data_IF_577328574712
#
_entry.id   IF_577328574712
#
_cell.length_a   1.000
_cell.length_b   1.000
_cell.length_c   1.000
_cell.angle_alpha   90.00
_cell.angle_beta   90.00
_cell.angle_gamma   90.00
#
_symmetry.space_group_name_H-M   'P 1'
#
loop_
_entity.id
_entity.type
_entity.pdbx_description
1 polymer ?
#
# COMPACT_ATOMS: atom_id res chain seq x y z
N UNK A 1 -20.06 -12.72 -0.91
CA UNK A 1 -19.85 -12.45 -1.84
C UNK A 1 -20.55 -10.95 -2.38
N UNK A 2 -19.35 -10.24 -3.72
CA UNK A 2 -20.35 -8.70 -3.68
C UNK A 2 -21.10 -8.38 -4.41
N UNK A 3 -21.59 -9.39 -5.32
CA UNK A 3 -22.73 -8.98 -6.19
C UNK A 3 -24.15 -9.89 -5.91
N UNK A 4 -24.90 -9.42 -5.90
CA UNK A 4 -26.07 -10.00 -6.28
C UNK A 4 -26.71 -10.81 -7.17
N UNK A 5 -27.64 -11.84 -7.53
CA UNK A 5 -27.29 -13.16 -8.52
C UNK A 5 -28.54 -11.80 -9.47
N UNK A 6 -28.95 -11.15 -9.38
CA UNK A 6 -29.04 -9.96 -10.24
C UNK A 6 -28.25 -9.66 -11.13
N UNK A 7 -27.12 -9.14 -10.28
CA UNK A 7 -26.13 -8.30 -11.10
C UNK A 7 -25.10 -9.55 -11.59
N UNK A 8 -25.05 -10.07 -11.21
CA UNK A 8 -24.23 -11.62 -11.86
C UNK A 8 -24.83 -11.83 -12.99
N UNK A 9 -26.44 -12.28 -13.21
CA UNK A 9 -26.78 -12.28 -14.59
C UNK A 9 -26.69 -11.16 -15.59
N UNK A 10 -26.18 -9.82 -14.56
CA UNK A 10 -26.09 -8.94 -15.67
C UNK A 10 -24.77 -8.89 -16.62
N UNK A 11 -23.45 -9.29 -15.79
CA UNK A 11 -22.28 -9.30 -15.74
C UNK A 11 -22.25 -10.73 -17.38
N UNK A 12 -22.66 -11.82 -16.72
CA UNK A 12 -22.83 -12.85 -17.56
C UNK A 12 -23.29 -12.77 -19.00
N UNK A 13 -24.45 -12.04 -19.25
CA UNK A 13 -25.28 -11.21 -20.32
C UNK A 13 -24.22 -10.84 -21.24
N UNK A 14 -23.13 -9.88 -20.33
CA UNK A 14 -22.28 -8.60 -21.48
C UNK A 14 -21.03 -9.30 -21.72
N UNK A 15 -20.74 -11.03 -21.30
CA UNK A 15 -19.62 -11.31 -21.75
C UNK A 15 -19.07 -11.66 -23.10
N UNK A 16 -19.71 -11.83 -24.24
CA UNK A 16 -20.13 -11.90 -25.78
C UNK A 16 -19.10 -10.63 -26.03
N UNK A 17 -19.76 -9.62 -25.35
CA UNK A 17 -19.66 -8.33 -25.96
C UNK A 17 -18.00 -7.60 -25.20
N UNK A 18 -17.87 -8.10 -24.07
CA UNK A 18 -16.38 -8.11 -23.60
C UNK A 18 -15.44 -8.64 -24.70
N UNK A 19 -16.01 -9.73 -24.99
CA UNK A 19 -15.10 -10.76 -25.39
C UNK A 19 -14.64 -9.83 -26.97
N UNK A 20 -15.92 -9.12 -28.02
CA UNK A 20 -15.70 -8.57 -28.93
C UNK A 20 -15.11 -7.24 -28.68
N UNK A 21 -15.47 -6.16 -28.31
CA UNK A 21 -14.80 -5.17 -27.37
C UNK A 21 -12.81 -5.37 -27.54
N UNK A 22 -12.35 -6.48 -27.04
CA UNK A 22 -11.29 -6.83 -26.94
C UNK A 22 -10.64 -7.14 -28.31
N UNK A 23 -11.20 -8.26 -29.44
CA UNK A 23 -10.54 -8.21 -30.18
C UNK A 23 -10.47 -6.93 -31.67
N UNK A 24 -11.46 -6.14 -31.20
CA UNK A 24 -11.48 -4.76 -31.70
C UNK A 24 -10.65 -3.55 -31.34
N UNK A 25 -10.27 -3.75 -30.05
CA UNK A 25 -9.50 -2.83 -29.63
C UNK A 25 -10.29 -1.86 -28.57
N UNK A 26 -11.77 -1.96 -28.70
CA UNK A 26 -12.00 -0.90 -28.23
C UNK A 26 -12.67 -1.09 -26.68
N UNK A 27 -12.42 -1.88 -25.98
CA UNK A 27 -12.22 -2.17 -24.29
C UNK A 27 -12.86 -0.66 -23.43
N UNK A 28 -12.00 0.88 -24.06
CA UNK A 28 -12.43 2.24 -23.23
C UNK A 28 -13.94 1.74 -23.21
N UNK A 29 -14.60 1.86 -24.41
CA UNK A 29 -15.80 2.31 -25.05
C UNK A 29 -16.83 1.37 -24.22
N UNK A 30 -16.30 0.02 -24.08
CA UNK A 30 -16.78 -0.95 -23.67
C UNK A 30 -17.63 -0.69 -21.58
N UNK A 31 -15.81 -0.19 -21.45
CA UNK A 31 -16.81 0.53 -19.94
C UNK A 31 -16.92 1.12 -19.54
N UNK A 32 -16.68 1.84 -20.52
CA UNK A 32 -18.14 3.19 -20.52
C UNK A 32 -19.77 2.99 -20.70
N UNK A 33 -19.92 2.31 -21.55
CA UNK A 33 -20.86 1.27 -21.67
C UNK A 33 -21.43 0.89 -20.14
N UNK A 34 -20.70 0.44 -20.21
CA UNK A 34 -20.87 -1.09 -19.17
C UNK A 34 -21.37 -0.30 -17.68
N UNK A 35 -20.33 0.96 -17.43
CA UNK A 35 -20.60 1.53 -16.31
C UNK A 35 -22.46 2.81 -16.40
N UNK A 36 -22.56 2.78 -17.69
CA UNK A 36 -24.06 3.69 -17.87
C UNK A 36 -24.71 2.56 -17.21
N UNK A 37 -24.82 1.46 -17.94
CA UNK A 37 -26.09 0.38 -17.67
C UNK A 37 -26.02 -0.38 -16.07
N UNK A 38 -25.16 -0.51 -16.01
CA UNK A 38 -24.64 -0.85 -14.50
C UNK A 38 -25.93 0.20 -13.50
N UNK A 39 -25.03 1.44 -13.50
CA UNK A 39 -25.73 2.67 -12.66
C UNK A 39 -27.55 2.90 -13.17
N UNK A 40 -28.13 2.85 -14.56
CA UNK A 40 -28.92 2.63 -15.11
C UNK A 40 -30.11 1.63 -14.16
N UNK A 41 -29.32 0.11 -13.74
CA UNK A 41 -30.18 -1.12 -13.24
C UNK A 41 -30.09 -1.08 -11.89
N UNK A 42 -28.52 -0.93 -11.36
CA UNK A 42 -28.39 -1.37 -9.75
C UNK A 42 -28.10 0.42 -8.95
N UNK A 43 -28.35 1.30 -9.42
CA UNK A 43 -27.82 2.54 -8.98
C UNK A 43 -26.32 2.85 -8.71
N UNK A 44 -26.04 3.63 -8.04
CA UNK A 44 -24.40 4.37 -7.75
C UNK A 44 -23.70 3.57 -6.62
N UNK A 45 -24.55 2.46 -6.48
CA UNK A 45 -24.20 1.70 -5.45
C UNK A 45 -22.49 1.19 -5.34
N UNK A 46 -22.29 1.07 -6.12
CA UNK A 46 -20.88 -0.35 -6.49
C UNK A 46 -19.75 1.40 -6.96
N UNK A 47 -20.23 2.45 -6.83
CA UNK A 47 -19.50 3.85 -7.83
C UNK A 47 -19.16 4.72 -6.88
N UNK A 48 -20.29 4.90 -5.66
CA UNK A 48 -20.61 6.07 -4.59
C UNK A 48 -19.05 6.04 -3.42
N UNK A 49 -18.33 4.99 -3.61
CA UNK A 49 -17.36 4.74 -2.68
C UNK A 49 -15.95 5.22 -3.47
N UNK A 50 -15.66 6.35 -3.03
CA UNK A 50 -14.42 6.73 -4.00
C UNK A 50 -13.48 6.48 -3.44
N UNK A 51 -12.38 5.58 -3.63
CA UNK A 51 -10.97 5.16 -3.37
C UNK A 51 -9.85 6.61 -3.94
N UNK A 52 -10.13 7.24 -5.03
CA UNK A 52 -9.11 8.21 -5.57
C UNK A 52 -9.63 8.93 -6.47
N UNK A 53 -9.64 10.14 -6.40
CA UNK A 53 -10.22 11.26 -7.72
C UNK A 53 -9.62 10.39 -9.36
N UNK A 54 -9.94 9.79 -9.96
CA UNK A 54 -10.20 9.90 -11.17
C UNK A 54 -10.07 8.10 -11.47
N UNK A 55 -10.46 7.24 -10.19
CA UNK A 55 -10.81 5.78 -10.68
C UNK A 55 -11.71 5.17 -10.01
N UNK A 56 -13.01 5.39 -10.05
CA UNK A 56 -14.00 4.94 -9.34
C UNK A 56 -13.79 3.33 -8.89
N UNK A 57 -14.18 2.61 -8.08
CA UNK A 57 -13.97 1.35 -7.28
C UNK A 57 -14.80 0.49 -7.99
N UNK A 58 -15.90 1.27 -8.69
CA UNK A 58 -16.78 0.31 -9.32
C UNK A 58 -16.40 -0.50 -10.29
N UNK A 59 -15.72 0.00 -11.05
CA UNK A 59 -14.85 -0.14 -12.87
C UNK A 59 -13.87 -0.99 -12.34
N UNK A 60 -12.96 -0.89 -11.19
CA UNK A 60 -11.88 -1.81 -10.83
C UNK A 60 -12.67 -3.12 -10.32
N UNK A 61 -13.63 -3.52 -9.83
CA UNK A 61 -14.21 -4.39 -9.14
C UNK A 61 -15.04 -5.36 -10.68
N UNK A 62 -15.54 -4.33 -11.65
CA UNK A 62 -15.94 -5.34 -13.02
C UNK A 62 -15.00 -5.32 -13.23
N UNK A 63 -13.85 -4.78 -13.84
CA UNK A 63 -12.84 -5.60 -14.80
C UNK A 63 -12.38 -6.98 -14.01
N UNK A 64 -12.36 -6.86 -12.20
CA UNK A 64 -11.67 -7.96 -11.82
C UNK A 64 -12.48 -9.14 -12.03
N UNK A 65 -13.77 -9.02 -12.14
CA UNK A 65 -14.87 -10.27 -12.22
C UNK A 65 -14.32 -10.73 -13.16
N UNK A 66 -14.34 -9.79 -14.53
CA UNK A 66 -14.03 -10.44 -15.75
C UNK A 66 -12.83 -11.05 -16.29
N UNK A 67 -11.66 -10.52 -15.78
CA UNK A 67 -10.38 -11.42 -15.38
C UNK A 67 -10.48 -12.45 -14.92
N UNK A 68 -11.49 -12.64 -13.37
CA UNK A 68 -11.28 -14.24 -12.43
C UNK A 68 -11.94 -14.80 -13.39
N UNK A 69 -12.91 -14.47 -13.35
CA UNK A 69 -13.97 -15.67 -14.94
C UNK A 69 -13.25 -16.71 -15.91
N UNK A 70 -12.24 -16.15 -16.45
CA UNK A 70 -11.46 -16.64 -17.79
C UNK A 70 -10.71 -17.78 -16.64
N UNK A 71 -10.57 -17.49 -15.32
CA UNK A 71 -9.75 -18.58 -14.13
C UNK A 71 -10.39 -19.73 -14.48
N UNK A 72 -11.65 -19.64 -14.33
CA UNK A 72 -12.47 -20.90 -13.57
C UNK A 72 -12.91 -21.74 -15.26
N UNK A 73 -13.04 -20.83 -15.90
CA UNK A 73 -13.10 -22.21 -17.28
C UNK A 73 -11.98 -22.64 -17.97
N UNK A 74 -10.86 -22.64 -17.79
CA UNK A 74 -9.81 -23.90 -17.29
C UNK A 74 -9.32 -24.73 -16.82
N UNK A 75 -10.47 -24.65 -15.85
CA UNK A 75 -10.04 -25.56 -14.46
C UNK A 75 -10.35 -27.00 -14.95
N UNK A 76 -10.37 -27.56 -15.90
CA UNK A 76 -10.31 -28.87 -16.63
C UNK A 76 -9.35 -29.22 -17.50
N UNK A 77 -8.23 -28.08 -17.90
CA UNK A 77 -6.90 -28.14 -18.58
C UNK A 77 -5.52 -27.50 -17.88
N UNK A 78 -5.85 -28.43 -16.08
CA UNK A 78 -4.14 -28.48 -15.70
C UNK A 78 -3.51 -28.87 -16.50
N UNK A 79 -2.83 -28.41 -18.09
CA UNK A 79 -1.68 -28.63 -18.41
C UNK A 79 -0.60 -28.28 -17.17
N UNK A 80 -0.04 -29.50 -16.42
CA UNK A 80 1.17 -29.25 -15.54
C UNK A 80 2.26 -28.54 -16.16
N UNK A 81 1.75 -26.95 -16.99
CA UNK A 81 3.08 -26.22 -17.20
C UNK A 81 3.88 -26.48 -15.96
N UNK A 82 5.28 -26.88 -15.79
CA UNK A 82 5.99 -27.60 -15.05
C UNK A 82 6.75 -26.15 -14.21
N UNK A 83 5.91 -25.99 -13.00
CA UNK A 83 6.86 -25.99 -11.78
C UNK A 83 8.34 -26.62 -12.04
N UNK A 84 8.62 -25.54 -12.39
CA UNK A 84 10.31 -25.91 -12.62
C UNK A 84 10.94 -25.84 -10.96
N UNK A 85 10.82 -26.80 -10.39
CA UNK A 85 12.11 -27.14 -9.40
C UNK A 85 10.80 -27.02 -7.97
N UNK A 86 10.22 -27.53 -6.77
CA UNK A 86 10.34 -27.76 -5.74
C UNK A 86 11.16 -27.26 -4.80
N UNK A 87 12.61 -26.46 -5.18
CA UNK A 87 12.74 -25.63 -3.85
C UNK A 87 12.04 -24.28 -3.77
N UNK A 88 12.23 -24.16 -2.59
CA UNK A 88 11.94 -22.52 -2.41
C UNK A 88 13.01 -21.49 -2.62
N UNK A 89 12.20 -20.27 -3.68
CA UNK A 89 13.22 -19.68 -4.24
C UNK A 89 13.44 -18.89 -3.45
N UNK A 90 15.06 -18.60 -3.30
CA UNK A 90 15.22 -18.00 -2.08
C UNK A 90 15.11 -16.77 -2.49
N UNK A 91 14.75 -16.03 -1.51
CA UNK A 91 13.84 -14.68 -1.29
C UNK A 91 14.94 -13.67 -1.18
N UNK A 92 14.95 -13.22 -2.52
CA UNK A 92 16.20 -11.97 -2.39
C UNK A 92 15.23 -10.56 -1.60
N UNK A 93 16.28 -10.13 -0.32
CA UNK A 93 16.12 -9.32 0.59
C UNK A 93 16.26 -7.96 -0.20
N UNK A 94 15.48 -7.09 0.32
CA UNK A 94 16.31 -5.32 -0.09
C UNK A 94 17.00 -4.88 1.07
N UNK A 95 18.11 -4.29 0.71
CA UNK A 95 19.72 -4.19 1.38
C UNK A 95 19.43 -3.49 3.19
N UNK A 96 18.14 -3.02 3.28
CA UNK A 96 17.55 -2.75 4.94
C UNK A 96 16.85 -4.01 5.44
N UNK A 97 16.30 -4.58 4.78
CA UNK A 97 15.82 -5.94 4.86
C UNK A 97 17.28 -7.07 5.80
N UNK A 98 18.05 -7.02 4.35
CA UNK A 98 19.40 -7.95 4.67
C UNK A 98 19.97 -7.32 6.15
N UNK A 99 20.18 -6.35 6.26
CA UNK A 99 20.52 -5.46 7.50
C UNK A 99 19.75 -5.42 8.49
N UNK A 100 18.63 -5.52 8.73
CA UNK A 100 17.63 -6.11 9.96
C UNK A 100 17.88 -7.13 10.00
N UNK A 101 18.03 -8.29 9.25
CA UNK A 101 17.83 -10.01 9.35
C UNK A 101 19.29 -9.87 9.94
N UNK A 102 19.99 -9.58 9.73
CA UNK A 102 21.78 -9.62 10.40
C UNK A 102 21.59 -8.64 11.85
N UNK A 103 21.32 -7.37 12.16
CA UNK A 103 21.57 -6.90 12.71
C UNK A 103 20.42 -6.09 13.83
N UNK A 104 19.11 -6.61 13.79
CA UNK A 104 17.93 -5.86 14.38
C UNK A 104 18.30 -6.25 15.81
N UNK A 105 18.57 -6.92 16.59
CA UNK A 105 18.44 -6.99 17.91
C UNK A 105 19.54 -6.43 18.28
N UNK A 106 20.68 -5.89 17.67
CA UNK A 106 22.31 -5.76 18.36
C UNK A 106 22.63 -4.40 18.41
N UNK A 107 21.67 -3.65 17.24
CA UNK A 107 22.01 -2.56 16.50
C UNK A 107 20.74 -1.47 16.23
N UNK A 108 19.98 -2.17 15.54
CA UNK A 108 19.03 -1.80 15.15
C UNK A 108 17.63 -1.30 16.23
N UNK A 109 17.38 -2.43 17.15
CA UNK A 109 16.07 -2.03 18.05
C UNK A 109 16.94 -1.22 18.87
N UNK A 110 18.38 -1.25 19.61
CA UNK A 110 18.59 -0.23 20.93
C UNK A 110 18.27 0.88 20.25
N UNK A 111 18.70 1.39 19.09
CA UNK A 111 18.48 2.54 18.29
C UNK A 111 17.24 3.13 17.85
N UNK A 112 16.22 2.53 17.59
CA UNK A 112 15.01 2.13 17.59
C UNK A 112 13.95 2.58 18.56
N UNK A 113 14.59 2.45 20.01
CA UNK A 113 14.17 2.39 21.15
C UNK A 113 14.42 3.71 21.47
N UNK A 114 15.46 4.06 21.00
CA UNK A 114 16.28 5.54 21.63
C UNK A 114 15.23 6.68 20.66
N UNK A 115 15.63 6.64 19.32
CA UNK A 115 15.57 7.79 18.59
C UNK A 115 13.73 7.65 17.83
N UNK A 116 13.15 6.98 18.02
CA UNK A 116 11.32 6.92 17.49
C UNK A 116 10.66 7.57 18.27
N UNK A 117 10.64 7.65 19.68
CA UNK A 117 10.06 8.34 20.92
C UNK A 117 10.35 9.75 20.73
N UNK A 118 11.92 10.32 20.50
CA UNK A 118 12.00 11.57 19.93
C UNK A 118 11.60 11.88 18.74
N UNK A 119 11.44 11.19 17.72
CA UNK A 119 11.26 11.43 16.52
C UNK A 119 9.25 11.88 16.37
N UNK A 120 9.02 10.47 17.57
CA UNK A 120 7.21 11.01 17.60
C UNK A 120 7.20 12.74 18.35
N UNK A 121 8.08 12.96 19.69
CA UNK A 121 7.91 14.34 20.54
C UNK A 121 8.25 15.18 19.03
N UNK A 122 9.14 15.00 18.26
CA UNK A 122 9.69 16.24 17.24
C UNK A 122 8.13 16.40 16.58
N UNK A 123 7.31 15.23 15.90
CA UNK A 123 6.09 15.48 14.94
C UNK A 123 5.32 16.47 15.95
N UNK A 124 5.30 16.04 17.21
CA UNK A 124 4.19 16.82 17.90
C UNK A 124 4.27 18.48 18.04
N UNK A 125 5.98 18.85 18.15
CA UNK A 125 6.30 19.88 18.65
C UNK A 125 6.22 20.83 16.84
N UNK A 126 6.28 19.99 15.54
CA UNK A 126 5.93 20.59 14.40
C UNK A 126 4.60 20.50 14.46
N UNK A 127 3.95 19.84 14.91
CA UNK A 127 2.08 20.08 14.63
C UNK A 127 1.87 21.44 15.85
N UNK A 128 2.59 21.44 16.23
CA UNK A 128 2.18 22.71 17.31
C UNK A 128 2.92 24.18 16.91
N UNK A 129 3.49 23.92 15.72
CA UNK A 129 3.74 25.40 15.53
C UNK A 129 5.62 25.84 16.15
N UNK A 130 6.27 24.87 16.26
CA UNK A 130 7.26 24.92 17.00
C UNK A 130 8.19 24.43 16.31
N UNK A 131 9.57 25.62 15.74
CA UNK A 131 10.73 25.06 14.84
C UNK A 131 11.45 24.34 15.22
N UNK A 132 11.66 22.63 14.90
CA UNK A 132 12.46 21.78 14.95
C UNK A 132 13.17 21.35 13.91
N UNK A 133 14.17 20.85 14.24
CA UNK A 133 15.38 19.82 13.22
C UNK A 133 15.27 18.95 13.58
N UNK A 134 14.85 17.73 12.11
CA UNK A 134 15.07 16.45 12.24
C UNK A 134 16.65 16.58 11.62
N UNK A 135 17.02 14.55 11.82
CA UNK A 135 18.31 14.62 11.23
C UNK A 135 18.05 14.18 9.52
N UNK A 136 18.70 14.01 9.22
CA UNK A 136 18.43 14.34 7.54
C UNK A 136 17.71 13.11 7.00
N UNK A 137 18.03 11.78 7.62
CA UNK A 137 17.11 10.38 7.52
C UNK A 137 15.72 10.35 8.15
N UNK A 138 15.47 11.31 9.00
CA UNK A 138 14.29 11.60 9.67
C UNK A 138 13.40 12.43 8.49
N UNK A 139 14.14 13.76 8.29
CA UNK A 139 13.64 15.00 7.28
C UNK A 139 12.83 14.04 6.00
N UNK A 140 13.94 12.98 5.63
CA UNK A 140 13.28 12.79 4.34
C UNK A 140 12.18 11.38 4.66
N UNK A 141 12.02 11.06 5.49
CA UNK A 141 10.35 10.35 6.00
C UNK A 141 9.50 11.15 6.35
N UNK A 142 9.70 12.32 6.97
CA UNK A 142 8.72 13.79 7.50
C UNK A 142 8.09 13.95 6.08
N UNK A 143 9.22 14.35 4.92
CA UNK A 143 8.68 15.13 3.81
C UNK A 143 7.33 13.90 2.78
N UNK A 144 8.26 12.41 2.88
CA UNK A 144 7.23 11.44 2.65
C UNK A 144 5.96 11.21 3.04
N UNK A 145 6.07 11.58 4.42
CA UNK A 145 4.69 11.15 5.47
C UNK A 145 3.67 12.68 5.42
N UNK A 146 4.44 13.73 4.70
CA UNK A 146 3.68 15.17 4.82
C UNK A 146 3.02 15.37 6.37
N UNK A 147 4.19 15.38 7.16
CA UNK A 147 4.66 15.37 8.54
C UNK A 147 3.55 14.50 9.31
N UNK A 148 2.82 13.11 8.94
CA UNK A 148 2.10 12.60 9.99
C UNK A 148 3.34 11.66 10.09
N UNK A 149 2.63 10.72 11.26
CA UNK A 149 3.47 9.70 12.07
C UNK A 149 3.03 8.09 10.59
N UNK A 150 4.66 8.08 10.13
CA UNK A 150 4.23 7.05 9.51
C UNK A 150 4.01 5.43 10.17
N UNK A 151 4.73 5.59 11.65
CA UNK A 151 4.51 3.94 12.26
C UNK A 151 6.17 3.69 12.00
N UNK A 152 5.98 3.04 13.31
CA UNK A 152 7.36 2.34 13.65
C UNK A 152 7.93 1.19 12.63
N UNK A 153 7.38 1.00 11.87
CA UNK A 153 7.30 -0.13 10.51
C UNK A 153 8.63 0.76 9.95
N UNK A 154 8.15 1.98 8.82
CA UNK A 154 8.62 2.79 8.17
C UNK A 154 9.71 3.41 8.64
N UNK A 155 9.40 4.16 10.52
CA UNK A 155 10.79 4.97 10.51
C UNK A 155 11.70 3.88 10.87
N UNK A 156 11.36 2.17 11.16
CA UNK A 156 12.84 1.45 11.28
C UNK A 156 13.80 1.27 9.99
N UNK A 157 12.65 1.20 8.58
CA UNK A 157 13.20 0.49 7.97
C UNK A 157 13.95 2.00 6.87
N UNK A 158 13.99 3.10 7.36
CA UNK A 158 14.58 4.64 7.25
C UNK A 158 16.38 4.38 7.96
N UNK A 159 15.61 3.91 9.48
CA UNK A 159 16.76 3.78 9.93
C UNK A 159 17.79 3.14 9.67
N UNK A 160 17.29 1.37 9.24
CA UNK A 160 18.13 0.73 8.67
C UNK A 160 18.85 1.16 7.76
N UNK A 161 18.60 1.79 6.65
CA UNK A 161 19.36 2.31 5.50
C UNK A 161 20.26 3.45 5.60
N UNK A 162 19.89 4.09 7.15
CA UNK A 162 21.03 5.61 6.93
C UNK A 162 22.11 4.33 7.98
N UNK A 163 21.74 3.29 8.54
CA UNK A 163 22.76 3.03 9.56
C UNK A 163 24.10 2.32 8.24
N UNK A 164 22.86 1.16 7.63
CA UNK A 164 23.80 0.57 6.40
C UNK A 164 24.81 1.84 5.81
N UNK A 165 24.32 2.98 5.49
CA UNK A 165 25.32 3.76 4.65
C UNK A 165 26.25 4.61 5.66
N UNK A 166 26.03 4.85 7.10
CA UNK A 166 26.87 4.82 7.58
C UNK A 166 28.38 3.48 8.20
N UNK A 167 28.37 2.60 8.35
CA UNK A 167 28.66 1.27 8.07
C UNK A 167 29.81 0.44 7.85
N UNK A 168 31.01 0.00 8.51
CA UNK A 168 31.78 -0.72 7.50
C UNK A 168 31.96 -1.24 6.01
N UNK A 169 32.78 -0.97 5.56
CA UNK A 169 32.42 -1.70 4.27
C UNK A 169 33.00 -3.19 4.74
N UNK A 170 33.16 -3.77 5.53
CA UNK A 170 32.64 -5.53 5.79
C UNK A 170 31.36 -5.58 6.46
N UNK A 171 30.52 -4.93 6.86
CA UNK A 171 29.24 -4.67 7.17
C UNK A 171 28.69 -4.88 6.11
N UNK A 172 28.75 -3.51 5.10
CA UNK A 172 27.88 -3.46 3.91
C UNK A 172 28.37 -4.86 2.50
N UNK A 173 29.41 -5.89 2.76
CA UNK A 173 29.76 -6.21 2.28
C UNK A 173 28.91 -8.10 2.57
N UNK A 174 28.61 -7.94 3.91
CA UNK A 174 28.37 -9.01 4.31
C UNK A 174 26.28 -8.95 4.05
N UNK A 175 25.91 -7.63 3.86
CA UNK A 175 24.81 -7.51 3.66
C UNK A 175 24.33 -7.42 2.07
N UNK A 176 25.44 -7.14 1.41
CA UNK A 176 25.59 -7.87 0.39
C UNK A 176 25.61 -9.41 -0.64
N UNK A 177 26.13 -10.17 0.51
CA UNK A 177 26.54 -11.36 0.46
C UNK A 177 24.35 -12.00 0.72
N UNK A 178 24.20 -11.73 1.60
CA UNK A 178 22.66 -12.23 1.92
C UNK A 178 21.77 -11.55 0.89
N UNK A 179 21.74 -10.25 0.52
CA UNK A 179 21.23 -10.57 -0.77
C UNK A 179 21.13 -10.86 -1.88
N UNK A 180 22.67 -11.26 -2.17
CA UNK A 180 22.76 -12.06 -3.32
C UNK A 180 22.13 -13.79 -3.44
N UNK A 181 22.77 -13.78 -1.86
CA UNK A 181 22.40 -15.81 -2.06
C UNK A 181 21.08 -15.47 -1.15
N UNK A 182 20.89 -14.64 -0.89
CA UNK A 182 19.28 -14.75 -0.10
C UNK A 182 19.49 -16.01 1.10
N UNK A 183 18.61 -16.02 1.74
CA UNK A 183 18.44 -17.47 2.88
C UNK A 183 17.32 -18.52 2.43
N UNK A 184 17.59 -19.46 3.22
CA UNK A 184 16.55 -20.42 2.72
C UNK A 184 15.68 -20.37 4.13
N UNK A 185 16.09 -19.82 5.57
CA UNK A 185 14.99 -19.56 6.12
C UNK A 185 14.12 -18.41 6.35
N UNK A 186 12.53 -18.96 7.05
CA UNK A 186 11.41 -18.05 6.51
C UNK A 186 11.74 -16.95 7.26
N UNK A 187 11.43 -15.91 6.74
CA UNK A 187 11.04 -14.41 7.03
C UNK A 187 10.31 -14.24 8.44
N UNK A 188 11.17 -13.72 9.29
CA UNK A 188 10.88 -13.03 10.80
C UNK A 188 9.25 -12.12 10.14
N UNK A 189 8.31 -12.33 10.77
CA UNK A 189 7.06 -12.09 10.31
C UNK A 189 6.82 -10.25 10.18
N UNK A 190 7.86 -10.00 10.89
CA UNK A 190 7.85 -8.23 10.97
C UNK A 190 8.53 -7.60 10.18
N UNK A 191 9.17 -8.33 9.24
CA UNK A 191 9.95 -7.75 7.33
C UNK A 191 8.80 -8.37 6.38
N UNK A 192 8.21 -9.62 6.41
CA UNK A 192 6.92 -9.95 5.47
C UNK A 192 5.99 -8.73 4.91
N UNK A 193 5.95 -7.76 6.22
CA UNK A 193 4.74 -6.51 5.72
C UNK A 193 5.38 -5.74 4.20
N UNK A 194 6.72 -5.65 3.78
CA UNK A 194 6.93 -4.69 2.72
C UNK A 194 7.33 -5.48 1.25
N UNK A 195 7.40 -6.49 1.87
CA UNK A 195 7.46 -7.38 -0.02
C UNK A 195 6.19 -7.75 -0.31
N UNK A 196 4.96 -7.76 0.05
CA UNK A 196 3.80 -7.49 -0.28
C UNK A 196 3.32 -6.51 -1.50
N UNK A 197 4.17 -5.32 -1.30
CA UNK A 197 4.08 -4.08 -1.41
C UNK A 197 4.63 -3.56 -3.13
N UNK A 198 5.13 -5.21 -4.16
CA UNK A 198 5.32 -4.75 -5.15
C UNK A 198 4.07 -5.61 -6.05
N UNK A 199 3.42 -5.74 -6.15
CA UNK A 199 2.24 -6.39 -6.70
C UNK A 199 0.88 -5.10 -5.94
N UNK A 200 1.03 -4.15 -6.31
CA UNK A 200 -0.13 -3.35 -6.33
C UNK A 200 -1.23 -3.25 -5.10
N UNK A 201 -1.51 -1.55 -4.71
CA UNK A 201 -2.36 -0.56 -3.71
C UNK A 201 -1.92 -0.16 -2.58
N UNK A 202 -1.68 0.99 -2.91
CA UNK A 202 -1.77 2.20 -2.38
C UNK A 202 -2.98 2.08 -0.85
N UNK A 203 -2.35 1.91 -0.40
CA UNK A 203 -3.19 2.20 1.64
C UNK A 203 -3.19 3.37 2.21
N UNK A 204 -4.23 4.56 2.61
CA UNK A 204 -3.79 5.70 2.61
C UNK A 204 -4.38 5.09 4.28
N UNK A 205 -3.71 5.08 5.45
CA UNK A 205 -4.46 4.91 7.20
C UNK A 205 -5.28 6.14 7.25
N UNK A 206 -6.46 6.57 6.99
CA UNK A 206 -6.94 8.14 7.30
C UNK A 206 -7.36 7.34 9.06
N UNK A 207 -6.67 8.11 9.81
CA UNK A 207 -6.94 8.67 11.09
C UNK A 207 -8.16 9.66 11.31
N UNK A 208 -9.23 9.32 12.44
CA UNK A 208 -9.87 10.21 12.61
C UNK A 208 -9.46 11.55 13.40
N UNK A 209 -9.95 12.50 13.17
CA UNK A 209 -9.55 13.77 14.27
C UNK A 209 -10.84 14.53 13.57
N UNK A 210 -12.00 14.37 14.66
CA UNK A 210 -13.08 15.11 15.13
C UNK A 210 -12.69 16.68 15.58
N UNK A 211 -12.71 17.38 15.06
CA UNK A 211 -12.58 18.57 15.32
C UNK A 211 -14.08 19.71 16.02
N UNK A 212 -14.31 19.57 16.89
CA UNK A 212 -15.45 20.21 17.54
C UNK A 212 -15.06 21.92 17.13
N UNK A 213 -15.88 22.80 16.79
CA UNK A 213 -16.64 24.29 17.00
C UNK A 213 -16.79 24.49 17.87
N UNK A 214 -15.78 24.93 18.67
CA UNK A 214 -15.88 26.47 19.58
C UNK A 214 -15.91 27.33 19.10
N UNK A 215 -17.09 28.15 18.73
CA UNK A 215 -17.84 29.78 18.71
C UNK A 215 -17.10 30.48 19.96
N UNK A 216 -15.96 31.53 20.23
CA UNK A 216 -16.48 32.65 20.53
C UNK A 216 -16.27 33.94 20.24
N UNK A 217 -17.91 33.91 21.36
CA UNK A 217 -18.72 35.32 20.25
C UNK A 217 -18.47 36.68 21.09
N UNK A 218 -18.24 37.44 19.77
CA UNK A 218 -18.12 38.74 20.48
C UNK A 218 -19.05 39.59 20.90
N UNK A 219 -18.81 40.44 22.01
CA UNK A 219 -19.99 41.37 22.14
C UNK A 219 -19.69 42.59 21.79
N UNK A 220 -21.04 42.38 20.67
CA UNK A 220 -21.62 44.04 20.35
C UNK A 220 -21.55 44.98 21.48
N UNK A 221 -20.83 46.31 21.08
CA UNK A 221 -20.95 47.28 22.05
C UNK A 221 -21.96 48.08 20.92
N UNK A 222 -23.35 48.41 21.64
CA UNK A 222 -24.46 49.49 20.96
C UNK A 222 -24.77 50.49 21.93
N UNK A 223 -24.01 51.92 20.95
CA UNK A 223 -24.56 53.34 21.34
C UNK A 223 -26.32 53.40 21.55
N UNK A 224 -26.01 53.96 22.74
CA UNK A 224 -27.22 54.87 22.44
C UNK A 224 -27.42 55.24 24.27
#
# INVERSE_FOLDING_TARGET
MWTSPQELAFLEAREPLHAQAKATSTLSQFWDGMKVEWIDQFGMSLFIKQSTPGNPMGIKRLRQWYNNRRNTTNSTASKPGGRSSLAPKKQKYQQSQAYLKLYYSSKVAPMMEKEYPIYQNRLLELARGTLVEFPRYQESLRIRSNDVDTGRLAFMNTLARHMVSEESEEVKAEVAYLQENGDEDEIPAYLELNTSSSVGGSGSVGILARLGSTDPGYPSGSYL
#
